data_IF_504715982987
#
_entry.id   IF_504715982987
#
_cell.length_a   1.000
_cell.length_b   1.000
_cell.length_c   1.000
_cell.angle_alpha   90.00
_cell.angle_beta   90.00
_cell.angle_gamma   90.00
#
_symmetry.space_group_name_H-M   'P 1'
#
loop_
_entity.id
_entity.type
_entity.pdbx_description
1 polymer ?
#
# COMPACT_ATOMS: atom_id res chain seq x y z
N UNK A 1 13.02 -12.62 -8.08
CA UNK A 1 12.56 -12.09 -6.56
C UNK A 1 11.09 -12.34 -6.45
N UNK A 2 10.27 -11.78 -7.91
CA UNK A 2 8.90 -11.75 -7.94
C UNK A 2 8.44 -13.69 -7.91
N UNK A 3 9.13 -14.44 -8.26
CA UNK A 3 9.06 -15.83 -8.00
C UNK A 3 8.69 -16.02 -6.84
N UNK A 4 9.96 -15.87 -6.23
CA UNK A 4 9.65 -16.07 -4.70
C UNK A 4 8.68 -15.30 -3.79
N UNK A 5 8.21 -14.29 -4.16
CA UNK A 5 7.12 -13.97 -3.52
C UNK A 5 6.16 -14.36 -4.36
N UNK A 6 5.81 -15.10 -4.94
CA UNK A 6 4.45 -15.76 -5.52
C UNK A 6 4.97 -17.20 -4.88
N UNK A 7 6.20 -17.45 -4.69
CA UNK A 7 6.30 -18.99 -3.99
C UNK A 7 5.73 -18.69 -2.79
N UNK A 8 5.98 -18.08 -1.74
CA UNK A 8 5.83 -17.78 -0.62
C UNK A 8 4.36 -17.51 -0.32
N UNK A 9 3.53 -17.50 -1.46
CA UNK A 9 1.70 -17.13 -1.09
C UNK A 9 1.39 -15.89 -1.42
N UNK A 10 2.40 -15.11 -2.25
CA UNK A 10 1.87 -13.62 -2.54
C UNK A 10 1.14 -13.96 -4.60
N UNK A 11 0.11 -13.80 -4.37
CA UNK A 11 -0.81 -13.79 -5.40
C UNK A 11 -1.02 -12.08 -5.88
N UNK A 12 -1.17 -12.02 -7.05
CA UNK A 12 -1.52 -10.80 -7.80
C UNK A 12 -2.74 -9.86 -6.87
N UNK A 13 -3.66 -10.39 -7.14
CA UNK A 13 -4.61 -10.31 -6.22
C UNK A 13 -4.63 -9.67 -4.57
N UNK A 14 -3.76 -10.60 -4.24
CA UNK A 14 -3.46 -9.64 -2.82
C UNK A 14 -2.90 -8.56 -2.63
N UNK A 15 -1.67 -8.37 -3.36
CA UNK A 15 -0.79 -7.29 -3.68
C UNK A 15 -2.15 -6.55 -4.18
N UNK A 16 -3.23 -6.02 -4.97
CA UNK A 16 -3.97 -5.15 -5.51
C UNK A 16 -4.74 -5.12 -4.36
N UNK A 17 -5.16 -5.68 -3.24
CA UNK A 17 -5.62 -5.76 -2.49
C UNK A 17 -5.43 -5.29 -1.07
N UNK A 18 -3.74 -5.56 -1.02
CA UNK A 18 -2.79 -4.65 -0.04
C UNK A 18 -3.06 -2.91 -0.44
N UNK A 19 -3.07 -2.83 -2.07
CA UNK A 19 -2.69 -1.24 -2.20
C UNK A 19 -4.13 -0.25 -1.98
N UNK A 20 -5.45 -1.39 -2.37
CA UNK A 20 -6.42 -0.77 -2.39
C UNK A 20 -6.31 -0.43 -0.66
N UNK A 21 -6.50 -1.38 0.45
CA UNK A 21 -6.25 -1.54 1.63
C UNK A 21 -5.43 -0.06 1.95
N UNK A 22 -4.26 -0.14 1.78
CA UNK A 22 -3.03 1.05 2.25
C UNK A 22 -3.46 2.58 1.63
N UNK A 23 -4.80 2.61 1.00
CA UNK A 23 -5.42 4.03 0.63
C UNK A 23 -6.61 3.68 1.39
N UNK A 24 -7.33 2.98 1.32
CA UNK A 24 -7.94 3.32 3.03
C UNK A 24 -7.34 3.29 4.46
N UNK A 25 -6.58 2.56 5.13
CA UNK A 25 -5.44 2.89 5.73
C UNK A 25 -5.59 4.00 5.70
N UNK A 26 -4.43 4.78 4.93
CA UNK A 26 -3.90 6.52 4.94
C UNK A 26 -5.62 7.23 5.55
N UNK A 27 -6.21 7.37 4.81
CA UNK A 27 -7.91 8.02 5.47
C UNK A 27 -7.91 7.81 7.04
N UNK A 28 -7.86 6.39 7.39
CA UNK A 28 -7.91 6.45 8.73
C UNK A 28 -7.20 6.94 9.77
N UNK A 29 -5.74 6.83 9.30
CA UNK A 29 -4.57 7.34 9.62
C UNK A 29 -4.45 8.74 10.28
N UNK A 30 -4.94 9.38 9.08
CA UNK A 30 -4.85 10.78 9.18
C UNK A 30 -5.84 10.97 9.65
N UNK A 31 -7.61 11.00 9.82
CA UNK A 31 -8.18 11.11 11.04
C UNK A 31 -7.79 10.73 12.30
N UNK A 32 -7.27 9.57 12.59
CA UNK A 32 -7.11 9.25 14.16
C UNK A 32 -5.78 10.16 14.36
N UNK A 33 -5.13 10.43 13.89
CA UNK A 33 -3.56 11.41 14.05
C UNK A 33 -3.74 12.91 13.65
N UNK A 34 -5.43 13.48 14.14
CA UNK A 34 -4.53 14.50 14.10
C UNK A 34 -4.72 15.46 12.60
N UNK A 35 -5.26 14.73 11.98
CA UNK A 35 -5.33 15.45 10.34
C UNK A 35 -6.37 16.45 9.95
N UNK A 36 -7.29 16.31 10.85
CA UNK A 36 -8.62 17.00 10.96
C UNK A 36 -8.03 18.22 11.96
N UNK A 37 -7.10 18.36 12.40
CA UNK A 37 -6.73 19.65 13.64
C UNK A 37 -5.39 20.48 12.90
N UNK A 38 -5.26 21.65 12.26
CA UNK A 38 -5.30 22.49 12.19
C UNK A 38 -3.62 23.47 12.55
N UNK A 39 -2.73 23.30 11.54
CA UNK A 39 -1.42 24.02 12.03
C UNK A 39 -0.08 22.73 12.76
N UNK A 40 0.59 23.20 13.23
CA UNK A 40 1.28 21.54 13.78
C UNK A 40 0.81 20.92 14.62
N UNK A 41 -0.26 20.67 15.56
CA UNK A 41 -0.89 19.80 15.75
C UNK A 41 -1.34 18.30 14.08
N UNK A 42 -1.67 19.08 13.08
CA UNK A 42 -2.69 18.09 11.97
C UNK A 42 -1.04 17.46 11.19
N UNK A 43 0.30 18.28 11.46
CA UNK A 43 1.15 18.05 10.86
C UNK A 43 1.80 16.17 10.53
N UNK A 44 1.50 15.86 11.75
CA UNK A 44 1.79 14.33 12.07
C UNK A 44 0.59 13.56 11.72
N UNK A 45 -0.51 13.28 11.30
CA UNK A 45 -1.43 13.02 10.39
C UNK A 45 -1.37 13.39 9.29
N UNK A 46 -1.23 14.46 8.53
CA UNK A 46 -0.53 13.85 6.72
C UNK A 46 0.33 13.87 6.56
N UNK A 47 1.61 13.66 7.39
CA UNK A 47 2.76 12.90 6.98
C UNK A 47 2.59 11.27 7.00
N UNK A 48 2.22 11.18 8.34
CA UNK A 48 1.66 9.75 8.62
C UNK A 48 0.89 9.18 7.41
N UNK A 49 -0.42 9.63 7.43
CA UNK A 49 -1.92 9.29 6.40
C UNK A 49 -0.63 9.31 4.84
N UNK A 50 0.22 10.05 4.19
CA UNK A 50 0.61 10.22 2.92
C UNK A 50 1.65 8.57 2.89
N UNK A 51 2.36 8.77 3.86
CA UNK A 51 3.69 7.52 3.68
C UNK A 51 2.74 6.48 4.10
N UNK A 52 1.76 6.08 4.53
CA UNK A 52 0.82 5.21 4.35
C UNK A 52 0.05 4.64 2.78
N UNK A 53 -0.14 5.90 2.71
CA UNK A 53 -1.21 6.03 1.28
C UNK A 53 0.05 5.90 -0.11
N UNK A 54 1.05 5.98 0.23
CA UNK A 54 2.32 5.74 -1.18
C UNK A 54 2.99 4.55 -1.48
N UNK A 55 2.42 3.78 -0.40
CA UNK A 55 2.71 2.17 -0.60
C UNK A 55 1.91 1.56 -1.96
N UNK A 56 0.28 2.26 -1.92
CA UNK A 56 -0.46 1.85 -3.03
C UNK A 56 0.84 1.62 -4.31
N UNK A 57 1.00 2.66 -5.15
CA UNK A 57 1.67 2.26 -6.27
C UNK A 57 2.90 1.16 -6.18
N UNK A 58 3.59 0.97 -4.91
CA UNK A 58 4.01 -0.21 -4.92
C UNK A 58 3.86 -1.60 -4.99
N UNK A 59 2.50 -1.99 -4.12
CA UNK A 59 2.01 -3.08 -4.34
C UNK A 59 1.34 -3.27 -5.52
N UNK A 60 0.47 -2.49 -6.26
CA UNK A 60 0.11 -2.44 -7.46
C UNK A 60 1.36 -2.80 -8.46
N UNK A 61 2.37 -2.55 -8.78
CA UNK A 61 3.26 -2.94 -9.45
C UNK A 61 4.02 -4.30 -9.15
N UNK A 62 4.06 -4.52 -7.57
CA UNK A 62 4.59 -5.93 -7.49
C UNK A 62 2.99 -6.56 -8.43
N UNK A 63 2.04 -6.55 -7.30
CA UNK A 63 0.80 -7.71 -8.50
C UNK A 63 0.62 -7.48 -10.08
N UNK A 64 1.14 -6.78 -10.66
CA UNK A 64 1.06 -6.63 -12.06
C UNK A 64 2.84 -7.50 -12.32
N UNK A 65 3.35 -7.08 -11.66
CA UNK A 65 4.65 -7.97 -11.97
C UNK A 65 4.58 -9.41 -11.76
N UNK A 66 3.57 -9.65 -10.97
CA UNK A 66 3.20 -11.11 -10.27
C UNK A 66 2.42 -11.46 -11.44
N UNK A 67 1.35 -11.31 -12.18
CA UNK A 67 0.39 -11.15 -12.87
C UNK A 67 1.30 -11.86 -14.61
N UNK A 68 2.20 -10.74 -14.68
CA UNK A 68 3.02 -10.84 -16.29
C UNK A 68 4.00 -11.65 -15.90
N UNK A 69 4.28 -12.63 -14.83
CA UNK A 69 5.41 -13.52 -14.76
C UNK A 69 5.42 -14.62 -15.79
N UNK A 70 5.98 -15.11 -16.20
CA UNK A 70 5.66 -16.46 -17.51
C UNK A 70 5.54 -17.79 -16.50
N UNK A 71 5.02 -18.28 -17.12
CA UNK A 71 4.54 -19.57 -16.35
C UNK A 71 5.54 -20.62 -16.30
N UNK A 72 6.19 -20.98 -15.58
CA UNK A 72 7.19 -22.21 -16.04
C UNK A 72 9.10 -21.79 -15.32
N UNK A 73 9.20 -21.06 -15.01
CA UNK A 73 10.62 -20.81 -14.32
C UNK A 73 10.25 -20.55 -12.41
#
# INVERSE_FOLDING_TARGET
MLSKLKSFGFSANLSYALGFLSVIASIVVWFTQGGTDAGELGAAGERFGIFVGLWAPTFMAIGNGIDNLPEGK
#
